data_IF_846199676831
#
_entry.id   IF_846199676831
#
_cell.length_a   1.000
_cell.length_b   1.000
_cell.length_c   1.000
_cell.angle_alpha   90.00
_cell.angle_beta   90.00
_cell.angle_gamma   90.00
#
_symmetry.space_group_name_H-M   'P 1'
#
loop_
_entity.id
_entity.type
_entity.pdbx_description
1 polymer ?
#
# COMPACT_ATOMS: atom_id res chain seq x y z
N UNK A 1 -25.25 3.33 -1.70
CA UNK A 1 -23.66 3.79 -1.22
C UNK A 1 -24.33 4.06 0.25
N UNK A 2 -23.81 3.48 1.05
CA UNK A 2 -24.05 3.57 2.67
C UNK A 2 -23.27 4.64 3.13
N UNK A 3 -23.60 5.32 4.56
CA UNK A 3 -22.97 6.79 5.36
C UNK A 3 -21.47 5.84 5.52
N UNK A 4 -21.61 4.91 6.08
CA UNK A 4 -20.17 4.19 6.73
C UNK A 4 -19.48 3.80 4.94
N UNK A 5 -19.83 3.62 3.89
CA UNK A 5 -18.60 3.73 2.46
C UNK A 5 -18.54 5.02 2.47
N UNK A 6 -19.32 6.32 1.97
CA UNK A 6 -19.01 7.30 2.13
C UNK A 6 -17.81 8.04 2.74
N UNK A 7 -17.61 7.78 4.15
CA UNK A 7 -16.68 7.67 5.19
C UNK A 7 -15.74 7.33 4.85
N UNK A 8 -15.36 5.78 4.59
CA UNK A 8 -14.43 5.32 4.17
C UNK A 8 -13.69 5.58 2.92
N UNK A 9 -14.67 6.00 1.75
CA UNK A 9 -14.01 6.49 0.77
C UNK A 9 -13.43 7.91 0.88
N UNK A 10 -13.61 8.58 1.56
CA UNK A 10 -13.65 10.04 1.90
C UNK A 10 -12.02 10.09 2.20
N UNK A 11 -11.91 8.79 3.21
CA UNK A 11 -10.49 8.26 4.33
C UNK A 11 -9.17 7.80 3.17
N UNK A 12 -9.62 6.95 2.20
CA UNK A 12 -8.98 6.44 1.51
C UNK A 12 -8.82 6.38 -0.02
N UNK A 13 -10.09 7.04 -0.29
CA UNK A 13 -9.58 7.58 -1.92
C UNK A 13 -9.62 9.22 -2.18
N UNK A 14 -9.60 10.03 -1.27
CA UNK A 14 -9.84 11.56 -1.10
C UNK A 14 -11.11 11.85 -1.84
N UNK A 15 -12.26 10.77 -1.67
CA UNK A 15 -13.88 10.77 -2.71
C UNK A 15 -14.14 12.13 -1.57
N UNK A 16 -14.78 12.79 -3.21
CA UNK A 16 -15.38 14.24 -2.33
C UNK A 16 -16.98 14.15 -3.27
N UNK A 17 -18.08 12.81 -3.54
CA UNK A 17 -18.76 12.85 -4.09
C UNK A 17 -19.15 12.33 -5.39
N UNK A 18 -17.89 12.58 -5.80
CA UNK A 18 -17.75 11.51 -7.27
C UNK A 18 -15.88 11.38 -7.26
N UNK A 19 -15.41 10.88 -8.40
CA UNK A 19 -14.34 10.40 -9.08
C UNK A 19 -14.28 10.90 -10.28
N UNK A 20 -13.44 11.69 -10.23
CA UNK A 20 -12.62 12.11 -11.61
C UNK A 20 -12.07 10.70 -12.46
N UNK A 21 -12.60 10.31 -14.28
CA UNK A 21 -12.00 9.87 -14.62
C UNK A 21 -12.66 8.42 -14.47
N UNK A 22 -12.17 6.98 -14.50
CA UNK A 22 -12.47 5.48 -14.55
C UNK A 22 -12.74 5.41 -12.90
N UNK A 23 -13.54 4.53 -12.51
CA UNK A 23 -13.69 3.72 -11.26
C UNK A 23 -14.54 2.36 -11.17
N UNK A 24 -14.07 1.83 -10.26
CA UNK A 24 -15.10 0.59 -9.67
C UNK A 24 -15.21 0.65 -8.71
N UNK A 25 -16.17 1.15 -7.66
CA UNK A 25 -16.31 0.74 -6.14
C UNK A 25 -16.89 -0.61 -5.53
N UNK A 26 -16.54 -1.17 -4.61
CA UNK A 26 -16.82 -2.61 -4.43
C UNK A 26 -17.45 -1.84 -2.86
N UNK A 27 -18.59 -2.72 -2.35
CA UNK A 27 -19.25 -2.58 -0.86
C UNK A 27 -19.78 -3.51 -0.79
N UNK A 28 -18.80 -4.36 0.04
CA UNK A 28 -19.60 -5.67 0.88
C UNK A 28 -19.70 -6.83 -0.05
N UNK A 29 -18.67 -6.66 -0.59
CA UNK A 29 -18.22 -8.27 -1.87
C UNK A 29 -18.69 -7.48 -2.81
N UNK A 30 -19.44 -6.73 -3.51
CA UNK A 30 -20.33 -6.62 -4.25
C UNK A 30 -19.89 -5.45 -5.07
N UNK A 31 -20.18 -5.36 -6.45
CA UNK A 31 -19.61 -3.34 -7.44
C UNK A 31 -21.30 -2.72 -7.38
N UNK A 32 -20.76 -1.40 -6.68
CA UNK A 32 -21.69 -0.41 -6.54
C UNK A 32 -22.00 0.35 -7.46
N UNK A 33 -20.73 0.50 -8.46
CA UNK A 33 -20.75 1.77 -9.48
C UNK A 33 -19.77 1.23 -10.28
N UNK A 34 -19.44 1.42 -11.37
CA UNK A 34 -18.07 1.06 -12.50
C UNK A 34 -18.62 2.24 -13.85
N UNK A 35 -17.40 2.27 -14.17
CA UNK A 35 -17.50 3.58 -14.88
C UNK A 35 -16.27 3.52 -15.59
N UNK A 36 -15.68 3.37 -16.95
CA UNK A 36 -14.43 3.46 -17.95
C UNK A 36 -14.75 4.74 -18.69
N UNK A 37 -13.61 5.28 -19.02
CA UNK A 37 -13.31 6.00 -20.07
C UNK A 37 -12.58 5.67 -20.97
N UNK A 38 -12.71 6.43 -22.17
CA UNK A 38 -12.27 6.24 -23.82
C UNK A 38 -11.00 5.35 -23.77
N UNK A 39 -9.44 5.41 -23.23
CA UNK A 39 -8.59 4.46 -22.95
C UNK A 39 -8.51 3.89 -21.42
N UNK A 40 -9.20 3.83 -20.78
CA UNK A 40 -9.18 2.77 -19.30
C UNK A 40 -10.81 2.03 -19.43
N UNK A 41 -10.42 0.74 -19.65
CA UNK A 41 -11.55 -0.27 -19.81
C UNK A 41 -11.74 -1.24 -18.04
N UNK A 42 -12.53 -1.03 -17.51
CA UNK A 42 -12.62 -1.66 -16.49
C UNK A 42 -13.90 -2.79 -16.79
N UNK A 43 -13.35 -4.18 -16.76
CA UNK A 43 -14.36 -5.48 -17.21
C UNK A 43 -14.41 -6.43 -15.80
N UNK A 44 -15.38 -6.96 -15.87
CA UNK A 44 -15.46 -7.99 -14.76
C UNK A 44 -14.89 -9.20 -15.18
N UNK A 45 -13.82 -9.93 -14.28
CA UNK A 45 -13.70 -11.09 -14.62
C UNK A 45 -14.81 -11.84 -14.85
N UNK A 46 -14.77 -13.25 -15.35
CA UNK A 46 -15.41 -14.52 -16.07
C UNK A 46 -15.30 -15.75 -14.81
N UNK A 47 -14.00 -15.63 -14.32
CA UNK A 47 -13.80 -16.97 -13.94
C UNK A 47 -13.53 -16.73 -12.48
N UNK A 48 -13.37 -15.37 -11.77
CA UNK A 48 -13.12 -15.55 -10.10
C UNK A 48 -13.78 -13.90 -10.23
N UNK A 49 -14.02 -13.53 -8.73
CA UNK A 49 -14.37 -12.29 -8.46
C UNK A 49 -13.20 -11.25 -8.46
N UNK A 50 -13.51 -10.15 -9.11
CA UNK A 50 -12.68 -9.07 -9.76
C UNK A 50 -13.06 -8.03 -10.65
N UNK A 51 -11.56 -7.90 -11.33
CA UNK A 51 -11.63 -7.32 -12.72
C UNK A 51 -9.96 -7.78 -13.66
N UNK A 52 -10.44 -7.57 -14.80
CA UNK A 52 -9.58 -6.91 -16.15
C UNK A 52 -9.85 -5.52 -16.14
N UNK A 53 -8.39 -5.00 -15.64
CA UNK A 53 -8.31 -3.65 -16.06
C UNK A 53 -7.37 -3.45 -17.46
N UNK A 54 -7.72 -2.73 -17.97
CA UNK A 54 -7.09 -2.76 -19.47
C UNK A 54 -7.29 -0.54 -19.76
N UNK A 55 -5.63 -0.60 -19.99
CA UNK A 55 -5.07 1.19 -20.23
C UNK A 55 -4.51 0.93 -22.00
N UNK A 56 -5.10 1.30 -22.60
CA UNK A 56 -4.79 1.45 -23.65
C UNK A 56 -3.47 2.25 -24.20
N UNK A 57 -2.43 1.70 -24.91
CA UNK A 57 -0.92 2.27 -25.41
C UNK A 57 -1.00 3.84 -25.50
N UNK A 58 -0.55 4.73 -24.78
CA UNK A 58 -0.48 5.89 -25.08
C UNK A 58 -1.29 6.92 -24.07
N UNK A 59 -2.10 6.17 -23.53
CA UNK A 59 -3.13 7.01 -22.17
C UNK A 59 -2.00 7.94 -21.02
N UNK A 60 -2.08 8.96 -21.50
CA UNK A 60 -1.32 9.96 -20.45
C UNK A 60 -2.65 10.80 -19.53
N UNK A 61 -2.19 10.80 -18.13
CA UNK A 61 -2.82 11.52 -17.49
C UNK A 61 -3.89 11.03 -17.17
N UNK A 62 -4.57 10.38 -17.10
CA UNK A 62 -5.83 9.19 -16.30
C UNK A 62 -5.77 8.85 -15.58
N UNK A 63 -6.87 9.03 -14.41
CA UNK A 63 -6.30 8.13 -13.17
C UNK A 63 -7.87 7.35 -13.36
N UNK A 64 -7.61 6.26 -12.69
CA UNK A 64 -8.53 5.13 -11.90
C UNK A 64 -8.77 4.91 -10.70
N UNK A 65 -9.59 4.55 -10.33
CA UNK A 65 -10.15 4.51 -8.60
C UNK A 65 -10.60 3.60 -8.71
N UNK A 66 -10.30 2.31 -7.70
CA UNK A 66 -10.82 0.71 -7.29
C UNK A 66 -11.30 0.41 -5.74
N UNK A 67 -11.86 1.42 -4.96
CA UNK A 67 -12.35 1.71 -3.75
C UNK A 67 -12.54 0.27 -3.33
N UNK A 68 -12.24 -0.34 -1.93
CA UNK A 68 -13.04 -1.51 -1.50
C UNK A 68 -13.84 -1.04 -0.12
N UNK A 69 -14.94 -0.99 0.27
CA UNK A 69 -15.65 -0.93 1.88
C UNK A 69 -16.36 -2.06 2.23
N UNK A 70 -16.25 -2.54 3.74
CA UNK A 70 -16.43 -3.35 4.23
C UNK A 70 -16.96 -2.88 4.75
N UNK A 71 -18.47 -2.42 5.35
CA UNK A 71 -19.26 -1.43 5.97
C UNK A 71 -20.01 -2.67 7.47
N UNK A 72 -20.06 -3.59 7.49
CA UNK A 72 -20.14 -4.34 8.81
C UNK A 72 -19.64 -5.73 8.80
N UNK A 73 -19.16 -5.99 10.28
CA UNK A 73 -18.93 -7.13 10.33
C UNK A 73 -19.76 -8.68 10.17
N UNK A 74 -18.96 -10.22 9.77
CA UNK A 74 -19.74 -10.87 9.23
C UNK A 74 -19.52 -11.04 7.31
N UNK A 75 -18.62 -10.28 7.16
CA UNK A 75 -17.70 -9.66 5.45
C UNK A 75 -16.32 -10.64 5.38
N UNK A 76 -16.57 -11.59 4.68
CA UNK A 76 -15.59 -12.32 3.92
C UNK A 76 -14.87 -11.73 2.40
N UNK A 77 -14.55 -10.65 1.99
CA UNK A 77 -14.30 -10.12 0.91
C UNK A 77 -13.32 -10.76 0.50
N UNK A 78 -12.93 -11.08 -0.91
CA UNK A 78 -11.71 -11.38 -2.02
C UNK A 78 -12.04 -11.52 -3.15
N UNK A 79 -11.14 -10.84 -3.66
CA UNK A 79 -11.14 -9.82 -4.90
C UNK A 79 -9.51 -10.11 -5.66
N UNK A 80 -9.88 -10.33 -6.83
CA UNK A 80 -8.92 -10.35 -7.80
C UNK A 80 -8.84 -9.43 -9.07
N UNK A 81 -7.57 -8.32 -8.75
CA UNK A 81 -7.84 -7.48 -10.02
C UNK A 81 -6.14 -7.30 -10.56
N UNK A 82 -6.30 -7.04 -12.23
CA UNK A 82 -5.41 -7.36 -13.10
C UNK A 82 -5.49 -6.31 -13.76
N UNK A 83 -4.32 -5.54 -13.91
CA UNK A 83 -4.11 -4.24 -14.61
C UNK A 83 -2.88 -4.69 -15.70
N UNK A 84 -3.99 -4.40 -17.20
CA UNK A 84 -2.52 -4.66 -18.28
C UNK A 84 -2.32 -2.90 -18.28
N UNK A 85 -1.14 -2.38 -18.52
CA UNK A 85 -0.61 -1.07 -18.84
C UNK A 85 -0.09 -1.17 -19.80
N UNK A 86 -1.08 -0.34 -21.42
CA UNK A 86 -0.73 -0.44 -22.55
C UNK A 86 0.84 -0.04 -22.24
N UNK A 87 1.84 -0.06 -23.79
CA UNK A 87 3.03 1.04 -24.07
C UNK A 87 3.05 2.45 -23.65
N UNK A 88 4.05 2.92 -23.46
CA UNK A 88 4.21 4.69 -23.42
C UNK A 88 2.91 5.31 -22.97
N UNK A 89 2.13 4.63 -21.70
CA UNK A 89 1.54 5.36 -20.42
C UNK A 89 1.76 5.73 -19.40
N UNK A 90 1.25 7.00 -19.05
CA UNK A 90 1.52 7.89 -17.74
C UNK A 90 0.26 7.54 -17.35
N UNK A 91 -0.11 6.95 -15.75
CA UNK A 91 -1.55 7.17 -15.43
C UNK A 91 -1.37 7.18 -13.65
N UNK A 92 -2.15 7.53 -13.16
CA UNK A 92 -2.65 7.38 -11.79
C UNK A 92 -3.41 5.88 -10.98
N UNK A 93 -3.27 5.06 -10.55
CA UNK A 93 -3.98 4.15 -9.88
C UNK A 93 -4.46 4.59 -8.28
N UNK A 94 -5.58 4.58 -8.16
CA UNK A 94 -6.19 5.08 -6.42
C UNK A 94 -6.93 4.09 -5.94
N UNK A 95 -6.02 3.26 -5.03
CA UNK A 95 -6.94 2.36 -4.26
C UNK A 95 -6.87 2.38 -2.87
N UNK A 96 -8.04 1.68 -2.20
CA UNK A 96 -8.18 1.98 -1.10
C UNK A 96 -9.13 0.84 -0.14
N UNK A 97 -8.97 0.66 0.85
CA UNK A 97 -9.42 -0.57 1.65
C UNK A 97 -10.11 0.05 2.95
N UNK A 98 -11.25 0.14 3.11
CA UNK A 98 -11.67 -0.01 4.34
C UNK A 98 -12.62 -1.24 4.97
N UNK A 99 -12.36 -1.47 6.28
CA UNK A 99 -13.45 -2.44 6.85
C UNK A 99 -13.74 -1.81 8.41
N UNK A 100 -15.05 -2.05 8.52
CA UNK A 100 -15.54 -1.71 9.53
C UNK A 100 -16.70 -2.47 10.57
N UNK A 101 -16.63 -2.52 11.56
CA UNK A 101 -17.03 -3.24 12.46
C UNK A 101 -17.93 -2.47 14.02
N UNK A 102 -18.82 -2.57 14.02
CA UNK A 102 -19.57 -1.93 15.36
C UNK A 102 -20.04 -2.83 16.18
N UNK A 103 -20.49 -4.60 15.74
CA UNK A 103 -20.04 -5.92 16.34
C UNK A 103 -19.14 -6.40 16.86
N UNK A 104 -19.35 -7.82 17.04
CA UNK A 104 -18.12 -9.07 17.45
C UNK A 104 -17.59 -9.98 15.97
N UNK A 105 -18.61 -9.82 15.12
CA UNK A 105 -18.27 -10.21 14.21
C UNK A 105 -17.19 -9.79 12.85
N UNK A 106 -16.57 -10.76 12.47
CA UNK A 106 -15.47 -9.92 11.60
C UNK A 106 -15.42 -9.28 10.63
N UNK A 107 -14.48 -8.27 9.92
CA UNK A 107 -14.76 -7.71 8.97
C UNK A 107 -13.80 -7.47 7.97
N UNK A 108 -13.15 -8.34 7.03
CA UNK A 108 -12.23 -8.69 6.37
C UNK A 108 -12.32 -8.45 4.69
N UNK A 109 -11.12 -7.91 4.24
CA UNK A 109 -11.22 -7.59 2.39
C UNK A 109 -9.64 -7.89 2.39
N UNK A 110 -9.62 -8.92 1.09
CA UNK A 110 -8.19 -9.74 0.57
C UNK A 110 -8.05 -8.65 -0.77
N UNK A 111 -7.70 -8.04 -1.25
CA UNK A 111 -7.28 -7.88 -2.66
C UNK A 111 -5.57 -8.34 -3.03
N UNK A 112 -6.47 -9.09 -4.64
CA UNK A 112 -5.05 -9.55 -4.71
C UNK A 112 -4.95 -8.66 -6.38
N UNK A 113 -4.09 -8.11 -6.85
CA UNK A 113 -3.50 -6.94 -7.41
C UNK A 113 -2.30 -7.80 -8.72
N UNK A 114 -2.68 -7.67 -9.57
CA UNK A 114 -1.21 -7.97 -10.68
C UNK A 114 -1.02 -7.02 -11.47
N UNK A 115 0.03 -6.50 -11.24
CA UNK A 115 0.17 -5.17 -12.52
C UNK A 115 1.11 -5.83 -13.72
N UNK A 116 0.52 -5.57 -14.71
CA UNK A 116 1.73 -5.90 -16.32
C UNK A 116 1.41 -4.50 -16.62
N UNK A 117 3.11 -4.08 -16.28
CA UNK A 117 3.20 -2.51 -17.28
C UNK A 117 4.31 -2.96 -18.41
N UNK A 118 3.70 -2.43 -19.55
CA UNK A 118 4.30 -2.41 -20.73
C UNK A 118 5.43 -1.56 -20.58
N UNK A 119 6.40 -1.48 -21.91
CA UNK A 119 7.60 -0.83 -21.75
C UNK A 119 7.11 0.73 -21.79
N UNK A 120 7.94 1.41 -21.34
CA UNK A 120 8.21 3.09 -21.49
C UNK A 120 6.96 3.91 -21.06
N UNK A 121 6.53 3.12 -20.11
CA UNK A 121 4.54 3.10 -19.51
C UNK A 121 5.56 3.54 -17.57
N UNK A 122 4.23 4.83 -17.06
CA UNK A 122 4.63 5.53 -15.44
C UNK A 122 3.47 5.35 -15.29
N UNK A 123 3.60 4.34 -13.96
CA UNK A 123 2.56 4.25 -13.05
C UNK A 123 2.64 4.28 -12.19
N UNK A 124 1.92 5.94 -11.44
CA UNK A 124 1.84 6.13 -9.83
C UNK A 124 0.56 5.30 -8.99
N UNK A 125 0.86 4.61 -8.08
CA UNK A 125 -0.17 3.63 -7.52
C UNK A 125 -0.30 4.21 -5.94
N UNK A 126 -1.66 4.79 -5.91
CA UNK A 126 -1.82 5.44 -4.49
C UNK A 126 -2.65 3.86 -3.85
N UNK A 127 -2.09 3.84 -2.68
CA UNK A 127 -2.92 3.16 -1.50
C UNK A 127 -3.38 3.21 -0.12
N UNK A 128 -4.75 3.37 0.47
CA UNK A 128 -4.80 3.49 1.72
C UNK A 128 -5.46 2.58 2.75
N UNK A 129 -5.46 2.09 3.94
CA UNK A 129 -6.20 0.95 4.68
C UNK A 129 -6.11 1.64 5.78
N UNK A 130 -7.91 1.48 6.08
CA UNK A 130 -8.18 1.85 7.25
C UNK A 130 -9.18 0.81 7.59
N UNK A 131 -9.22 0.34 9.56
CA UNK A 131 -10.30 0.29 9.87
C UNK A 131 -10.87 1.34 11.01
N UNK A 132 -12.54 0.34 10.89
CA UNK A 132 -12.98 1.83 11.33
C UNK A 132 -14.25 0.94 12.24
N UNK A 133 -15.07 1.66 13.27
CA UNK A 133 -16.29 1.08 13.94
C UNK A 133 -15.42 1.06 15.45
N UNK A 134 -16.32 0.64 16.29
CA UNK A 134 -16.19 0.26 17.98
C UNK A 134 -16.09 -0.99 18.55
N UNK A 135 -16.79 -1.77 17.69
CA UNK A 135 -16.71 -3.03 17.57
C UNK A 135 -15.70 -4.34 17.96
N UNK A 136 -15.72 -5.05 18.61
CA UNK A 136 -14.63 -6.14 19.11
C UNK A 136 -14.16 -6.93 17.76
N UNK A 137 -15.05 -7.44 16.57
CA UNK A 137 -15.01 -8.02 15.52
C UNK A 137 -13.03 -7.66 15.11
N UNK A 138 -13.06 -8.66 14.79
CA UNK A 138 -11.24 -8.34 13.82
C UNK A 138 -11.81 -8.24 12.71
N UNK A 139 -10.69 -7.05 12.47
CA UNK A 139 -10.83 -5.98 10.94
C UNK A 139 -9.23 -6.41 10.55
N UNK A 140 -9.88 -7.27 9.39
CA UNK A 140 -8.60 -7.81 8.30
C UNK A 140 -8.47 -7.32 6.95
N UNK A 141 -7.35 -6.87 6.67
CA UNK A 141 -7.16 -6.22 5.44
C UNK A 141 -5.19 -6.89 5.05
N UNK A 142 -5.64 -8.35 3.78
CA UNK A 142 -4.30 -8.44 3.65
C UNK A 142 -4.33 -8.81 2.03
N UNK A 143 -3.58 -7.71 1.63
CA UNK A 143 -3.11 -7.44 0.14
C UNK A 143 -2.27 -8.61 -0.10
N UNK A 144 -2.62 -8.58 -1.74
CA UNK A 144 -1.01 -9.36 -2.40
C UNK A 144 -1.32 -8.34 -3.85
N UNK A 145 0.21 -8.30 -4.35
CA UNK A 145 0.51 -7.34 -5.10
C UNK A 145 1.65 -7.93 -5.76
N UNK A 146 1.42 -7.92 -7.06
CA UNK A 146 2.23 -8.55 -8.24
C UNK A 146 2.50 -7.72 -9.31
N UNK A 147 3.96 -7.43 -9.75
CA UNK A 147 4.35 -6.28 -10.49
C UNK A 147 4.97 -6.63 -11.46
N UNK A 148 4.75 -6.45 -12.61
CA UNK A 148 6.47 -6.94 -13.58
C UNK A 148 5.65 -5.52 -14.84
N UNK A 149 7.39 -5.23 -14.56
CA UNK A 149 7.75 -3.71 -15.14
C UNK A 149 8.30 -4.36 -16.82
N UNK A 150 7.78 -3.99 -17.72
CA UNK A 150 8.54 -3.78 -19.14
C UNK A 150 9.92 -3.12 -19.24
N UNK A 151 10.27 -2.93 -20.31
CA UNK A 151 11.37 -1.95 -20.43
C UNK A 151 11.55 -0.40 -20.76
N UNK A 152 12.43 0.33 -20.44
CA UNK A 152 12.46 1.58 -19.83
C UNK A 152 10.86 2.19 -19.26
N UNK A 153 10.15 1.62 -18.08
CA UNK A 153 8.94 1.93 -17.39
C UNK A 153 9.32 2.10 -15.81
N UNK A 154 8.61 2.32 -15.22
CA UNK A 154 8.29 2.76 -13.80
C UNK A 154 7.16 2.39 -12.85
N UNK A 155 7.13 2.14 -12.21
CA UNK A 155 5.87 2.29 -11.14
C UNK A 155 6.53 2.50 -9.45
N UNK A 156 5.74 4.05 -9.32
CA UNK A 156 5.76 4.74 -7.83
C UNK A 156 4.65 4.06 -7.28
N UNK A 157 4.90 3.17 -5.98
CA UNK A 157 4.04 3.07 -5.03
C UNK A 157 3.79 3.67 -3.70
N UNK A 158 2.47 4.58 -3.29
CA UNK A 158 2.85 5.19 -1.80
C UNK A 158 1.33 4.34 -1.43
N UNK A 159 1.64 3.71 -0.66
CA UNK A 159 0.83 2.62 0.69
C UNK A 159 0.99 3.15 2.25
N UNK A 160 -0.22 3.20 2.46
CA UNK A 160 -0.49 3.63 3.97
C UNK A 160 -1.31 2.76 4.43
N UNK A 161 -1.40 2.53 6.09
CA UNK A 161 -2.45 1.80 6.63
C UNK A 161 -2.21 2.96 7.87
N UNK A 162 -3.83 3.37 8.03
CA UNK A 162 -3.63 4.88 8.65
C UNK A 162 -3.96 4.62 10.30
N UNK A 163 -4.49 3.23 10.61
CA UNK A 163 -4.97 2.70 11.53
C UNK A 163 -6.59 1.74 11.77
N UNK A 164 -6.50 1.20 12.89
CA UNK A 164 -7.52 0.30 13.02
C UNK A 164 -7.90 -0.37 12.66
N UNK A 165 -6.56 -1.32 11.85
CA UNK A 165 -6.73 -2.43 11.24
C UNK A 165 -6.03 -3.79 11.93
N UNK A 166 -6.99 -4.80 12.77
CA UNK A 166 -6.57 -5.42 14.05
C UNK A 166 -4.97 -6.48 13.33
N UNK A 167 -5.63 -6.81 12.30
CA UNK A 167 -4.14 -7.30 11.30
C UNK A 167 -4.10 -7.98 9.77
N UNK A 168 -2.85 -7.33 9.24
CA UNK A 168 -2.71 -7.37 8.12
C UNK A 168 -0.99 -8.09 7.93
N UNK A 169 -1.45 -9.27 6.70
CA UNK A 169 -0.15 -9.77 5.85
C UNK A 169 -0.40 -9.65 4.51
N UNK A 170 0.25 -8.45 4.79
CA UNK A 170 1.14 -7.64 3.34
C UNK A 170 2.22 -8.10 2.49
N UNK A 171 1.63 -8.66 1.02
CA UNK A 171 2.67 -9.43 0.38
C UNK A 171 3.27 -8.35 -1.17
N UNK A 172 4.02 -7.77 -1.18
CA UNK A 172 4.26 -7.39 -2.50
C UNK A 172 5.71 -7.95 -3.07
N UNK A 173 5.46 -8.95 -4.17
CA UNK A 173 6.10 -8.76 -5.49
C UNK A 173 6.50 -8.40 -6.80
N UNK A 174 7.96 -7.78 -6.52
CA UNK A 174 8.08 -7.02 -8.08
C UNK A 174 9.13 -7.74 -9.05
N UNK A 175 8.95 -7.67 -10.51
CA UNK A 175 10.03 -8.24 -11.45
C UNK A 175 10.30 -6.67 -11.98
N UNK A 176 11.30 -6.27 -12.38
CA UNK A 176 11.90 -5.04 -13.06
C UNK A 176 12.62 -5.49 -14.25
N UNK A 177 12.00 -5.24 -15.33
CA UNK A 177 12.79 -5.02 -16.32
C UNK A 177 14.06 -4.13 -16.58
N UNK A 178 14.95 -3.98 -18.11
CA UNK A 178 15.88 -3.55 -18.67
C UNK A 178 15.38 -2.14 -18.15
N UNK A 179 16.26 -0.94 -17.57
CA UNK A 179 16.47 0.23 -17.58
C UNK A 179 15.23 0.93 -16.79
N UNK A 180 14.27 -0.17 -15.96
CA UNK A 180 13.05 0.28 -15.04
C UNK A 180 13.41 0.15 -13.69
N UNK A 181 12.09 0.87 -13.05
CA UNK A 181 12.85 1.33 -11.52
C UNK A 181 11.46 1.36 -11.08
N UNK A 182 11.65 0.69 -9.83
CA UNK A 182 10.10 0.70 -9.07
C UNK A 182 10.69 1.47 -7.50
N UNK A 183 9.64 1.68 -7.28
CA UNK A 183 9.52 3.11 -5.87
C UNK A 183 8.91 2.62 -5.32
N UNK A 184 8.88 2.29 -3.90
CA UNK A 184 7.66 1.46 -3.15
C UNK A 184 8.25 2.49 -1.58
N UNK A 185 7.00 3.29 -1.16
CA UNK A 185 6.95 3.89 0.07
C UNK A 185 5.96 3.37 0.97
N UNK A 186 6.23 2.81 1.91
CA UNK A 186 5.36 2.34 2.62
C UNK A 186 4.86 2.90 4.08
N UNK A 187 3.76 3.05 4.75
CA UNK A 187 3.39 3.91 5.83
C UNK A 187 2.65 3.03 6.84
N UNK A 188 2.93 2.74 7.72
CA UNK A 188 2.71 1.98 8.70
C UNK A 188 2.00 2.49 10.47
N UNK A 189 0.68 2.53 10.39
CA UNK A 189 0.72 3.02 12.05
C UNK A 189 0.04 1.64 12.51
N UNK A 190 0.24 0.75 13.53
CA UNK A 190 -0.07 0.02 14.55
C UNK A 190 -0.37 -0.09 15.95
N UNK A 191 -1.36 -0.06 16.53
CA UNK A 191 -2.21 0.47 18.03
C UNK A 191 -2.63 -0.28 18.43
N UNK A 192 -3.19 -0.15 20.13
CA UNK A 192 -3.99 -1.53 21.19
C UNK A 192 -3.23 -2.59 20.86
N UNK A 193 -3.84 -3.51 20.20
CA UNK A 193 -2.87 -4.66 20.49
C UNK A 193 -2.97 -5.40 18.90
N UNK A 194 -2.77 -4.34 17.69
CA UNK A 194 -3.03 -4.82 16.11
C UNK A 194 -1.22 -5.05 15.79
N UNK A 195 -1.54 -6.16 14.66
CA UNK A 195 -0.65 -6.92 14.11
C UNK A 195 -0.40 -6.48 12.46
N UNK A 196 0.85 -6.03 12.16
CA UNK A 196 1.08 -6.00 10.43
C UNK A 196 2.58 -6.97 10.22
N UNK A 197 2.32 -7.86 9.53
CA UNK A 197 3.58 -8.52 8.98
C UNK A 197 3.65 -7.56 7.11
N UNK A 198 4.68 -7.46 7.07
CA UNK A 198 4.73 -6.90 5.49
C UNK A 198 5.79 -7.86 5.02
N UNK A 199 5.94 -8.21 4.00
CA UNK A 199 6.53 -9.04 2.99
C UNK A 199 6.94 -8.47 1.80
N UNK A 200 8.37 -7.80 1.06
CA UNK A 200 8.81 -7.25 0.09
C UNK A 200 9.55 -8.52 -0.57
N UNK A 201 9.55 -8.86 -2.33
CA UNK A 201 10.45 -9.52 -2.80
C UNK A 201 10.48 -8.65 -4.27
N UNK A 202 11.73 -8.43 -4.37
CA UNK A 202 11.74 -7.83 -5.90
C UNK A 202 13.15 -8.47 -6.66
N UNK A 203 12.88 -9.12 -8.03
CA UNK A 203 13.74 -9.53 -8.31
C UNK A 203 14.11 -8.46 -9.39
N UNK A 204 15.58 -8.36 -9.71
CA UNK A 204 16.46 -6.59 -10.59
C UNK A 204 16.36 -7.66 -11.56
N UNK A 205 15.89 -8.08 -12.68
CA UNK A 205 16.15 -8.94 -14.03
C UNK A 205 16.90 -8.17 -15.23
N UNK A 206 16.52 -6.70 -15.37
CA UNK A 206 16.94 -6.19 -16.32
C UNK A 206 17.99 -5.18 -16.27
N UNK A 207 19.29 -5.49 -17.24
CA UNK A 207 20.15 -4.57 -17.00
C UNK A 207 19.94 -2.71 -16.66
N UNK A 208 19.99 -2.24 -16.12
CA UNK A 208 19.84 -0.54 -15.59
C UNK A 208 19.07 -0.04 -14.74
N UNK A 209 18.29 -1.54 -14.18
CA UNK A 209 16.98 -1.23 -13.26
C UNK A 209 17.40 -1.12 -11.80
N UNK A 210 16.29 -0.36 -11.45
CA UNK A 210 16.47 0.44 -10.24
C UNK A 210 15.50 -0.29 -9.28
N UNK A 211 15.46 -0.09 -7.74
CA UNK A 211 14.51 -0.13 -6.70
C UNK A 211 14.99 0.40 -5.49
N UNK A 212 14.10 1.67 -4.97
CA UNK A 212 13.84 2.06 -3.73
C UNK A 212 12.95 1.86 -2.80
N UNK A 213 12.77 1.08 -2.05
CA UNK A 213 12.12 0.91 -0.93
C UNK A 213 12.04 1.07 0.48
N UNK A 214 11.51 2.22 0.61
CA UNK A 214 11.35 2.86 2.14
C UNK A 214 10.36 2.37 2.70
N UNK A 215 10.21 1.63 3.96
CA UNK A 215 9.02 1.30 4.96
C UNK A 215 9.06 2.35 5.75
N UNK A 216 8.40 3.36 6.27
CA UNK A 216 8.53 3.57 7.96
C UNK A 216 6.94 3.58 8.81
N UNK A 217 7.44 2.93 9.93
CA UNK A 217 6.18 2.05 10.65
C UNK A 217 6.19 2.80 11.92
N UNK A 218 5.47 2.44 12.23
CA UNK A 218 5.21 3.23 13.96
C UNK A 218 4.15 1.58 14.81
N UNK A 219 4.76 1.26 15.78
CA UNK A 219 4.27 0.66 17.03
C UNK A 219 3.77 1.55 18.07
N UNK A 220 2.49 1.44 18.67
CA UNK A 220 2.18 1.94 19.71
C UNK A 220 1.37 0.82 20.59
N UNK A 221 1.71 1.28 21.87
CA UNK A 221 0.71 0.02 22.80
C UNK A 221 1.43 -1.49 22.93
N UNK A 222 0.59 -2.22 22.63
CA UNK A 222 0.90 -3.52 22.78
C UNK A 222 0.70 -4.10 20.79
N UNK A 223 1.10 -3.33 20.15
CA UNK A 223 0.86 -3.67 18.83
C UNK A 223 2.62 -4.32 18.28
N UNK A 224 2.47 -4.94 17.54
CA UNK A 224 3.44 -5.84 17.09
C UNK A 224 3.53 -5.39 15.30
N UNK A 225 4.85 -5.10 14.81
CA UNK A 225 5.13 -5.26 13.50
C UNK A 225 6.12 -6.19 12.47
N UNK A 226 6.07 -6.46 12.08
CA UNK A 226 7.10 -7.61 11.60
C UNK A 226 7.28 -7.25 10.07
N UNK A 227 8.69 -6.90 9.62
CA UNK A 227 9.00 -6.14 7.96
C UNK A 227 10.03 -7.54 7.82
N UNK A 228 9.68 -7.53 6.55
CA UNK A 228 10.73 -8.77 5.96
C UNK A 228 11.20 -8.51 4.14
N UNK A 229 12.18 -7.87 4.09
CA UNK A 229 12.76 -7.78 2.62
C UNK A 229 13.44 -8.49 2.03
N UNK A 230 13.49 -9.28 0.21
CA UNK A 230 14.35 -9.64 -0.26
C UNK A 230 14.06 -9.26 -1.48
N UNK A 231 15.68 -8.34 -1.90
CA UNK A 231 16.51 -7.67 -2.73
C UNK A 231 16.93 -8.32 -4.11
N UNK A 232 17.00 -8.70 -4.90
CA UNK A 232 17.66 -9.51 -6.23
C UNK A 232 17.98 -8.98 -6.91
N UNK A 233 19.24 -8.92 -6.90
CA UNK A 233 20.34 -7.81 -7.70
C UNK A 233 20.85 -9.03 -8.96
N UNK A 234 20.27 -9.46 -9.80
CA UNK A 234 20.16 -10.53 -11.00
C UNK A 234 20.88 -9.81 -12.66
N UNK A 235 21.18 -8.65 -12.66
CA UNK A 235 21.91 -7.62 -13.52
C UNK A 235 22.48 -6.59 -12.98
N UNK A 236 23.40 -5.73 -13.85
CA UNK A 236 23.93 -4.79 -13.29
C UNK A 236 22.73 -3.67 -13.03
N UNK A 237 22.41 -3.27 -11.24
CA UNK A 237 21.83 -2.58 -11.23
C UNK A 237 21.93 -1.99 -9.94
N UNK A 238 21.07 -1.34 -9.77
CA UNK A 238 21.11 -0.51 -8.06
C UNK A 238 19.77 -0.46 -7.42
N UNK A 239 19.83 -0.85 -6.27
CA UNK A 239 19.08 -1.26 -5.22
C UNK A 239 18.93 -0.51 -3.65
N UNK A 240 18.30 0.50 -3.06
CA UNK A 240 18.40 0.91 -2.27
C UNK A 240 17.06 0.20 -1.01
N UNK A 241 17.10 0.50 0.16
CA UNK A 241 16.22 -0.44 1.21
C UNK A 241 16.13 0.31 2.49
N UNK A 242 14.96 0.96 3.02
CA UNK A 242 15.31 1.84 4.05
C UNK A 242 13.92 0.82 5.02
N UNK A 243 14.50 1.06 6.25
CA UNK A 243 13.39 0.42 7.39
C UNK A 243 13.44 1.30 8.77
N UNK A 244 12.45 2.42 8.71
CA UNK A 244 12.38 3.12 9.95
C UNK A 244 11.52 2.57 10.84
N UNK A 245 11.74 2.64 12.07
CA UNK A 245 10.33 2.36 12.98
C UNK A 245 10.35 3.09 14.39
N UNK A 246 9.44 3.83 14.79
CA UNK A 246 9.40 4.24 16.15
C UNK A 246 8.21 2.93 16.86
N UNK A 247 8.87 3.08 18.01
CA UNK A 247 8.11 1.78 19.21
C UNK A 247 7.61 3.23 20.35
N UNK A 248 6.80 2.94 20.87
CA UNK A 248 5.93 3.61 22.01
C UNK A 248 5.18 2.44 23.05
N UNK A 249 5.01 2.85 23.51
CA UNK A 249 4.34 1.72 25.25
C UNK A 249 5.41 0.76 25.12
N UNK A 250 4.28 -0.42 24.73
CA UNK A 250 4.81 -2.25 24.53
C UNK A 250 4.90 -2.70 23.15
N UNK A 251 4.85 -1.45 22.20
CA UNK A 251 4.84 -1.62 20.91
C UNK A 251 6.12 -2.59 20.56
N UNK A 252 6.54 -3.23 19.85
CA UNK A 252 7.22 -3.98 19.01
C UNK A 252 7.34 -3.89 17.64
N UNK A 253 8.54 -4.15 16.93
CA UNK A 253 8.75 -4.05 15.56
C UNK A 253 10.35 -5.11 15.71
N UNK A 254 10.00 -6.32 14.71
CA UNK A 254 11.23 -7.18 14.07
C UNK A 254 11.06 -6.88 12.42
N UNK A 255 12.96 -6.41 12.27
CA UNK A 255 12.73 -6.22 10.67
C UNK A 255 14.04 -7.51 10.01
N UNK A 256 13.82 -8.20 8.81
CA UNK A 256 14.39 -9.09 8.59
C UNK A 256 14.77 -8.37 7.10
N UNK A 257 15.63 -7.65 6.59
CA UNK A 257 16.17 -7.67 5.37
C UNK A 257 16.80 -8.27 4.97
N UNK A 258 16.91 -8.91 3.44
CA UNK A 258 17.79 -9.45 2.73
C UNK A 258 18.46 -8.85 1.51
N UNK A 259 19.32 -9.28 1.29
CA UNK A 259 20.08 -8.34 -0.28
C UNK A 259 20.97 -9.77 -1.14
N UNK A 260 20.69 -10.38 -2.27
CA UNK A 260 21.16 -11.33 -3.02
C UNK A 260 21.91 -10.23 -4.44
N UNK A 261 23.07 -10.16 -3.99
CA UNK A 261 23.66 -9.85 -4.92
C UNK A 261 24.13 -10.93 -6.09
N UNK A 262 23.74 -11.28 -7.31
CA UNK A 262 23.76 -12.20 -8.15
C UNK A 262 24.23 -12.04 -9.60
N UNK A 263 24.79 -10.52 -9.91
CA UNK A 263 26.03 -10.17 -10.58
C UNK A 263 26.73 -9.33 -9.67
N UNK A 264 28.02 -9.16 -10.80
CA UNK A 264 28.96 -8.69 -10.10
C UNK A 264 28.86 -7.08 -10.08
N UNK A 265 28.25 -6.66 -10.89
CA UNK A 265 27.75 -4.60 -11.32
C UNK A 265 25.98 -4.46 -10.51
N UNK A 266 25.88 -5.46 -9.40
CA UNK A 266 24.58 -5.16 -8.78
C UNK A 266 25.44 -4.16 -7.59
N UNK A 267 25.03 -3.23 -6.98
CA UNK A 267 24.94 -2.13 -5.78
C UNK A 267 23.70 -2.09 -5.34
N UNK A 268 23.74 -2.84 -3.85
CA UNK A 268 22.39 -2.97 -3.09
C UNK A 268 22.38 -2.45 -1.84
N UNK A 269 21.84 -1.40 -0.96
CA UNK A 269 22.18 -0.71 0.00
C UNK A 269 20.62 -0.91 0.90
N UNK A 270 21.03 -1.39 2.52
CA UNK A 270 20.26 -1.95 3.16
C UNK A 270 20.40 -1.11 4.11
N UNK A 271 19.66 0.24 5.07
CA UNK A 271 19.61 1.02 5.74
C UNK A 271 18.41 0.76 6.92
N UNK A 272 18.47 0.48 8.64
CA UNK A 272 17.24 0.19 9.32
C UNK A 272 17.99 0.91 10.76
N UNK A 273 16.65 1.90 10.88
CA UNK A 273 17.18 2.37 12.48
C UNK A 273 15.50 1.92 13.27
N UNK A 274 15.37 1.11 14.34
CA UNK A 274 13.94 1.07 15.31
C UNK A 274 14.41 1.59 16.55
N UNK A 275 13.85 2.69 16.51
CA UNK A 275 13.83 3.53 17.82
C UNK A 275 12.34 3.92 18.73
N UNK A 276 12.88 4.73 19.87
CA UNK A 276 11.75 5.35 20.90
C UNK A 276 11.69 6.73 19.84
N UNK A 277 10.77 7.47 19.92
CA UNK A 277 10.82 8.88 19.77
C UNK A 277 11.62 9.90 20.21
N UNK A 278 12.61 10.73 19.91
CA UNK A 278 13.95 10.98 20.45
C UNK A 278 12.85 12.27 20.99
N UNK A 279 13.55 12.18 22.45
CA UNK A 279 13.30 13.00 23.86
C UNK A 279 13.63 14.54 23.47
N UNK A 280 14.47 14.69 22.66
CA UNK A 280 14.90 16.17 22.49
C UNK A 280 13.69 16.80 21.43
N UNK A 281 13.13 15.88 20.38
CA UNK A 281 11.79 16.71 19.96
C UNK A 281 10.60 16.85 20.50
N UNK A 282 10.20 16.02 21.18
CA UNK A 282 9.25 16.19 22.34
C UNK A 282 9.37 17.26 23.46
N UNK A 283 10.55 17.64 23.59
CA UNK A 283 11.21 18.78 24.48
C UNK A 283 10.84 20.10 23.52
N UNK A 284 11.26 20.04 22.58
CA UNK A 284 11.35 21.30 21.61
C UNK A 284 9.51 21.14 21.50
N UNK A 285 8.96 19.96 20.88
CA UNK A 285 7.75 20.71 20.93
C UNK A 285 6.29 21.29 21.90
N UNK A 286 7.21 20.50 23.11
CA UNK A 286 6.44 21.01 24.46
C UNK A 286 6.57 22.47 24.88
N UNK A 287 8.03 23.10 24.72
CA UNK A 287 8.15 24.30 24.46
C UNK A 287 7.20 25.36 24.07
N UNK A 288 6.81 24.90 22.63
CA UNK A 288 5.96 25.52 22.20
C UNK A 288 4.68 25.66 22.58
N UNK A 289 3.95 24.73 23.78
CA UNK A 289 3.03 24.73 24.48
C UNK A 289 1.93 23.66 24.50
N UNK A 290 2.82 22.20 23.30
CA UNK A 290 1.92 21.08 23.35
C UNK A 290 2.09 20.52 24.31
N UNK A 291 1.35 19.68 24.72
CA UNK A 291 1.23 18.59 25.74
C UNK A 291 2.09 17.65 25.48
N UNK A 292 2.61 17.00 26.03
CA UNK A 292 3.41 15.41 25.72
C UNK A 292 2.66 14.52 24.28
N UNK A 293 1.40 13.69 24.72
CA UNK A 293 0.39 13.35 23.86
C UNK A 293 0.43 13.65 22.47
N UNK A 294 -0.12 15.45 22.54
CA UNK A 294 0.15 16.69 21.59
C UNK A 294 1.23 15.79 20.94
N UNK A 295 2.54 16.19 21.60
CA UNK A 295 3.82 16.47 20.97
C UNK A 295 4.24 15.11 20.19
N UNK A 296 3.75 13.86 20.57
CA UNK A 296 4.44 12.46 20.49
C UNK A 296 3.44 12.65 18.91
N UNK A 297 1.86 13.00 18.73
CA UNK A 297 1.12 12.31 17.68
C UNK A 297 1.47 13.53 16.44
N UNK A 298 2.09 14.71 16.95
CA UNK A 298 2.84 15.55 16.02
C UNK A 298 4.07 14.67 15.18
N UNK A 299 5.16 14.54 16.29
CA UNK A 299 6.24 13.63 15.63
C UNK A 299 5.56 12.54 14.60
N UNK A 300 4.88 11.64 15.25
CA UNK A 300 3.96 10.53 14.40
C UNK A 300 3.38 10.81 12.98
N UNK A 301 2.70 12.04 13.24
CA UNK A 301 2.12 12.70 11.33
C UNK A 301 3.16 12.67 11.08
N UNK A 302 4.49 13.27 11.41
CA UNK A 302 5.70 14.20 10.42
C UNK A 302 6.39 12.83 9.95
N UNK A 303 6.63 11.91 10.76
CA UNK A 303 7.05 10.27 10.72
C UNK A 303 6.36 9.75 9.51
N UNK A 304 4.85 9.71 9.40
CA UNK A 304 4.27 8.84 8.77
C UNK A 304 3.83 9.75 7.10
N UNK A 305 4.32 10.69 7.09
CA UNK A 305 3.88 11.94 6.07
C UNK A 305 4.75 11.42 4.89
#
# INVERSE_FOLDING_TARGET
MNSTTEEILSIVSDWKGSFCGAYSIREDGKSIGRVSTEHVHINAKKDKPGLDIIIDDGTKGESLAIPACVTHGDINDLVYNDFYIGDDCDVTIIAGCGVHTDNGEPARHNGIHRFFIKDRSHVKYLEKHVGTGKGNGQKSIDPVTEINLGEYSSMEMDTSQIGGVTSSRRVTRGVVGKASSLIIHERLLTEDNQSATTEFSVDMNGEGSSIDLISRSVAKDNSHQSYHSVIKGNAACTGHSECDAIITGNGTVSASPQLDANCLDAALIHEAAIGKIAGEQLLKLRTFGLTEEEAEEKIIQGFLR
#
